data_IF_185400606100
#
_entry.id   IF_185400606100
#
_cell.length_a   1.000
_cell.length_b   1.000
_cell.length_c   1.000
_cell.angle_alpha   90.00
_cell.angle_beta   90.00
_cell.angle_gamma   90.00
#
_symmetry.space_group_name_H-M   'P 1'
#
loop_
_entity.id
_entity.type
_entity.pdbx_description
1 polymer ?
#
# COMPACT_ATOMS: atom_id res chain seq x y z
N UNK A 1 2.97 -3.37 -0.58
CA UNK A 1 2.00 -2.53 0.15
C UNK A 1 0.90 -1.73 -0.41
N UNK A 2 -0.02 -2.00 0.79
CA UNK A 2 -1.13 -1.81 0.31
C UNK A 2 -1.53 -0.36 1.68
N UNK A 3 -2.44 0.83 0.83
CA UNK A 3 -2.39 1.96 1.60
C UNK A 3 -3.76 2.54 1.05
N UNK A 4 -4.27 3.46 1.94
CA UNK A 4 -5.65 3.99 1.86
C UNK A 4 -5.40 5.32 1.59
N UNK A 5 -5.99 6.19 0.29
CA UNK A 5 -5.21 7.51 0.35
C UNK A 5 -5.77 8.78 1.22
N UNK A 6 -6.79 7.99 2.14
CA UNK A 6 -7.86 8.98 2.96
C UNK A 6 -6.81 8.62 4.39
N UNK A 7 -6.31 7.72 4.58
CA UNK A 7 -5.07 7.39 6.15
C UNK A 7 -4.56 8.69 6.34
N UNK A 8 -5.69 9.27 7.56
CA UNK A 8 -4.68 11.02 8.18
C UNK A 8 -3.57 10.35 9.33
N UNK A 9 -3.40 9.56 9.74
CA UNK A 9 -2.29 9.16 10.69
C UNK A 9 -0.88 8.83 9.86
N UNK A 10 -1.46 8.00 9.06
CA UNK A 10 -0.32 8.04 7.98
C UNK A 10 -0.72 8.47 6.44
N UNK A 11 0.14 9.19 6.09
CA UNK A 11 -0.27 10.12 4.64
C UNK A 11 0.48 8.98 3.73
N UNK A 12 -0.25 9.02 2.49
CA UNK A 12 -0.02 8.55 1.39
C UNK A 12 1.73 9.02 1.26
N UNK A 13 2.07 10.11 1.12
CA UNK A 13 2.84 10.38 0.55
C UNK A 13 4.31 9.30 1.30
N UNK A 14 3.99 8.87 2.89
CA UNK A 14 4.83 8.30 3.54
C UNK A 14 5.66 6.82 2.54
N UNK A 15 4.32 6.03 1.90
CA UNK A 15 4.62 4.91 1.43
C UNK A 15 4.81 5.26 -0.39
N UNK A 16 5.06 6.24 -0.58
CA UNK A 16 5.16 6.59 -2.17
C UNK A 16 6.69 6.94 -1.81
N UNK A 17 7.44 7.86 -0.44
CA UNK A 17 8.60 8.02 -0.47
C UNK A 17 9.55 6.68 -0.35
N UNK A 18 8.83 6.09 0.77
CA UNK A 18 9.28 4.27 0.56
C UNK A 18 9.59 3.25 -0.43
N UNK A 19 8.47 3.63 -1.39
CA UNK A 19 8.70 3.16 -3.20
C UNK A 19 9.97 3.40 -3.64
N UNK A 20 9.89 4.80 -3.97
CA UNK A 20 10.90 5.61 -4.44
C UNK A 20 12.37 5.47 -3.75
N UNK A 21 12.39 4.98 -2.50
CA UNK A 21 13.77 4.60 -2.17
C UNK A 21 14.19 2.69 -2.54
N UNK A 22 12.84 2.13 -2.23
CA UNK A 22 13.26 0.81 -2.84
C UNK A 22 13.85 0.64 -4.50
N UNK A 23 12.65 0.97 -4.77
CA UNK A 23 13.20 1.42 -6.39
C UNK A 23 14.53 1.72 -6.81
N UNK A 24 14.88 3.02 -6.12
CA UNK A 24 16.08 3.66 -6.50
C UNK A 24 17.57 2.13 -5.76
N UNK A 25 17.01 1.49 -4.76
CA UNK A 25 18.24 -0.05 -4.83
C UNK A 25 17.75 -0.85 -5.37
N UNK A 26 16.96 -1.19 -6.15
CA UNK A 26 16.26 -1.96 -6.98
C UNK A 26 15.71 -3.21 -6.40
N UNK A 27 15.10 -2.41 -5.25
CA UNK A 27 14.52 -3.82 -3.84
C UNK A 27 12.84 -3.90 -4.97
N UNK A 28 12.83 -5.09 -5.43
CA UNK A 28 11.43 -5.52 -5.68
C UNK A 28 10.46 -5.16 -4.82
N UNK A 29 9.31 -3.92 -5.11
CA UNK A 29 8.21 -3.87 -4.51
C UNK A 29 7.00 -3.03 -5.49
N UNK A 30 5.60 -3.15 -4.94
CA UNK A 30 5.02 -2.93 -5.36
C UNK A 30 3.59 -2.18 -3.99
N UNK A 31 3.16 -0.62 -4.56
CA UNK A 31 2.35 0.00 -3.86
C UNK A 31 1.05 0.28 -4.54
N UNK A 32 0.42 -0.37 -3.62
CA UNK A 32 -1.51 -0.55 -4.41
C UNK A 32 -2.26 0.66 -3.47
N UNK A 33 -2.65 1.35 -4.15
CA UNK A 33 -3.50 2.56 -3.34
C UNK A 33 -5.01 2.24 -3.47
N UNK A 34 -5.61 2.34 -2.40
CA UNK A 34 -7.31 2.60 -2.23
C UNK A 34 -7.78 3.77 -2.08
N UNK A 35 -8.82 4.16 -2.93
CA UNK A 35 -9.24 5.42 -2.75
C UNK A 35 -10.29 5.20 -2.08
N UNK A 36 -10.53 6.70 -1.33
CA UNK A 36 -11.48 6.93 -0.38
C UNK A 36 -11.31 6.15 0.57
N UNK A 37 -10.49 5.57 1.41
CA UNK A 37 -10.03 4.50 2.53
C UNK A 37 -9.06 5.00 3.32
N UNK A 38 -9.31 5.24 4.50
CA UNK A 38 -8.92 5.53 5.49
C UNK A 38 -7.89 4.72 6.57
N UNK A 39 -6.81 4.67 7.42
CA UNK A 39 -6.66 3.50 8.41
C UNK A 39 -7.13 2.19 8.54
N UNK A 40 -6.91 1.40 8.83
CA UNK A 40 -7.45 0.06 9.20
C UNK A 40 -8.88 -0.52 8.29
N UNK A 41 -9.44 0.34 7.54
CA UNK A 41 -10.36 -0.17 6.77
C UNK A 41 -10.40 -1.66 6.24
N UNK A 42 -11.48 -2.01 6.99
CA UNK A 42 -12.05 -3.66 6.25
C UNK A 42 -11.76 -3.99 4.57
N UNK A 43 -11.71 -2.97 3.94
CA UNK A 43 -11.52 -3.55 2.71
C UNK A 43 -9.74 -4.35 2.40
N UNK A 44 -8.77 -3.86 3.22
CA UNK A 44 -7.45 -4.68 2.84
C UNK A 44 -7.71 -6.37 3.63
N UNK A 45 -8.99 -5.86 4.11
CA UNK A 45 -9.40 -7.69 4.54
C UNK A 45 -9.59 -8.50 3.51
N UNK A 46 -10.37 -8.01 2.57
CA UNK A 46 -10.66 -8.52 1.21
C UNK A 46 -10.08 -9.34 0.54
N UNK A 47 -10.93 -10.35 -0.12
CA UNK A 47 -9.88 -11.24 -1.10
C UNK A 47 -9.14 -10.12 -2.37
N UNK A 48 -9.42 -8.99 -3.17
CA UNK A 48 -8.88 -8.18 -3.84
C UNK A 48 -7.96 -7.80 -2.87
N UNK A 49 -7.70 -7.03 -1.69
CA UNK A 49 -6.35 -7.14 -1.20
C UNK A 49 -5.39 -7.93 -0.35
N UNK A 50 -5.83 -9.18 -0.62
CA UNK A 50 -5.39 -10.41 0.27
C UNK A 50 -4.41 -10.69 -0.84
N UNK A 51 -5.19 -11.21 -1.76
CA UNK A 51 -4.59 -11.97 -3.23
C UNK A 51 -3.37 -10.77 -3.71
N UNK A 52 -3.44 -9.70 -3.53
CA UNK A 52 -2.25 -8.86 -3.77
C UNK A 52 -0.69 -9.31 -3.22
N UNK A 53 -1.62 -9.07 -1.84
CA UNK A 53 -0.42 -9.83 -0.99
C UNK A 53 -0.01 -11.10 -0.98
N UNK A 54 -0.56 -12.10 -1.31
CA UNK A 54 -0.33 -13.38 -1.37
C UNK A 54 0.15 -14.08 -2.80
N UNK A 55 -0.01 -13.22 -3.87
CA UNK A 55 0.79 -12.79 -5.01
C UNK A 55 2.57 -12.64 -5.24
N UNK A 56 2.77 -11.51 -4.49
CA UNK A 56 3.48 -11.23 -3.80
C UNK A 56 5.00 -11.92 -3.80
N UNK A 57 4.76 -12.77 -2.92
CA UNK A 57 5.26 -13.92 -2.07
C UNK A 57 6.46 -14.69 -3.11
#
# INVERSE_FOLDING_TARGET
MLHGDLDKPVPLEQSELLKQLLDKYGVENQLFVEQGVGHSAPVFDTEKCVSEVVYFV
#
